data_IF_358785175659
#
_entry.id   IF_358785175659
#
_cell.length_a   1.000
_cell.length_b   1.000
_cell.length_c   1.000
_cell.angle_alpha   90.00
_cell.angle_beta   90.00
_cell.angle_gamma   90.00
#
_symmetry.space_group_name_H-M   'P 1'
#
loop_
_entity.id
_entity.type
_entity.pdbx_description
1 polymer ?
#
# COMPACT_ATOMS: atom_id res chain seq x y z
N UNK A 1 -9.85 -19.96 49.31
CA UNK A 1 -10.20 -19.36 48.68
C UNK A 1 -10.61 -19.77 47.56
N UNK A 2 -11.43 -19.35 45.97
CA UNK A 2 -11.98 -19.57 45.05
C UNK A 2 -11.03 -19.14 43.90
N UNK A 3 -10.53 -19.52 42.72
CA UNK A 3 -10.08 -19.22 41.27
C UNK A 3 -11.24 -17.89 41.36
N UNK A 4 -10.14 -17.20 40.87
CA UNK A 4 -11.10 -15.69 39.88
C UNK A 4 -12.16 -16.06 39.07
N UNK A 5 -13.09 -15.37 39.29
CA UNK A 5 -13.95 -15.06 37.66
C UNK A 5 -13.10 -14.89 36.36
N UNK A 6 -13.23 -15.23 35.53
CA UNK A 6 -12.97 -14.90 33.87
C UNK A 6 -13.58 -13.10 33.94
N UNK A 7 -11.93 -12.75 33.16
CA UNK A 7 -12.27 -11.14 33.33
C UNK A 7 -13.29 -11.42 31.63
N UNK A 8 -14.11 -9.93 31.74
CA UNK A 8 -14.65 -9.56 30.40
C UNK A 8 -13.34 -9.28 29.38
N UNK A 9 -13.24 -9.77 27.83
CA UNK A 9 -12.38 -9.26 27.32
C UNK A 9 -12.83 -8.22 26.36
N UNK A 10 -12.14 -7.67 25.62
CA UNK A 10 -12.05 -6.93 24.37
C UNK A 10 -11.47 -6.47 23.50
N UNK A 11 -11.24 -6.59 22.43
CA UNK A 11 -10.06 -5.85 21.74
C UNK A 11 -10.28 -4.57 20.51
N UNK A 12 -9.21 -3.90 20.49
CA UNK A 12 -9.44 -2.84 19.26
C UNK A 12 -8.28 -3.16 18.21
N UNK A 13 -8.49 -3.18 17.33
CA UNK A 13 -7.40 -3.62 15.90
C UNK A 13 -6.98 -2.52 15.26
N UNK A 14 -5.82 -2.12 15.20
CA UNK A 14 -5.78 -0.81 13.93
C UNK A 14 -4.38 -0.88 13.72
N UNK A 15 -4.01 -1.06 12.74
CA UNK A 15 -2.75 -0.69 11.84
C UNK A 15 -1.44 -1.84 12.39
N UNK A 16 -1.59 -3.07 12.04
CA UNK A 16 -0.88 -4.31 12.41
C UNK A 16 -1.26 -4.22 14.20
N UNK A 17 -1.62 -3.56 15.10
CA UNK A 17 -1.52 -3.84 16.68
C UNK A 17 -2.73 -3.88 16.59
N UNK A 18 -2.82 -4.77 18.08
CA UNK A 18 -4.06 -4.96 18.65
C UNK A 18 -4.02 -4.71 20.22
N UNK A 19 -4.88 -3.92 20.72
CA UNK A 19 -5.20 -3.23 22.12
C UNK A 19 -5.91 -4.28 22.42
N UNK A 20 -5.76 -5.26 23.83
CA UNK A 20 -7.02 -6.19 24.45
C UNK A 20 -7.03 -5.68 25.50
N UNK A 21 -8.45 -5.17 25.72
CA UNK A 21 -8.56 -4.63 27.55
C UNK A 21 -9.76 -5.34 28.07
N UNK A 22 -9.39 -5.27 29.13
CA UNK A 22 -10.36 -6.17 29.88
C UNK A 22 -10.94 -5.78 31.41
N UNK A 23 -11.95 -6.19 31.55
CA UNK A 23 -12.38 -6.12 32.78
C UNK A 23 -12.48 -6.70 33.99
N UNK A 24 -12.12 -6.85 35.76
CA UNK A 24 -12.43 -7.47 36.31
C UNK A 24 -13.89 -8.09 36.58
N UNK A 25 -13.99 -9.28 37.04
CA UNK A 25 -15.17 -9.68 37.25
C UNK A 25 -15.45 -10.61 38.28
N UNK A 26 -16.47 -10.34 39.42
CA UNK A 26 -16.27 -11.37 40.11
C UNK A 26 -16.05 -10.50 41.47
N UNK A 27 -15.94 -11.00 43.05
CA UNK A 27 -16.17 -10.77 44.24
C UNK A 27 -14.54 -10.95 44.71
N UNK A 28 -13.88 -11.63 44.06
CA UNK A 28 -12.84 -12.25 44.29
C UNK A 28 -11.66 -11.09 44.33
N UNK A 29 -10.74 -11.29 45.05
CA UNK A 29 -9.69 -10.10 44.68
C UNK A 29 -8.72 -10.33 44.06
N UNK A 30 -8.19 -9.61 42.73
CA UNK A 30 -7.18 -10.16 41.68
C UNK A 30 -5.81 -9.41 41.89
N UNK A 31 -5.09 -9.62 42.07
CA UNK A 31 -3.78 -9.56 42.31
C UNK A 31 -2.73 -9.01 41.14
N UNK A 32 -2.93 -10.21 39.87
CA UNK A 32 -2.93 -9.43 38.60
C UNK A 32 -3.32 -10.14 37.11
N UNK A 33 -2.91 -10.10 35.95
CA UNK A 33 -3.43 -10.97 35.05
C UNK A 33 -1.93 -11.59 34.32
N UNK A 34 -2.36 -12.50 33.77
CA UNK A 34 -2.02 -13.05 32.40
C UNK A 34 -2.29 -12.80 30.86
N UNK A 35 -2.07 -12.21 30.35
CA UNK A 35 -2.09 -12.13 28.83
C UNK A 35 -1.28 -12.70 27.75
N UNK A 36 -2.01 -13.37 26.92
CA UNK A 36 -1.19 -14.29 26.17
C UNK A 36 -1.58 -14.10 24.55
N UNK A 37 -0.84 -14.55 23.38
CA UNK A 37 -1.43 -14.32 22.07
C UNK A 37 -0.99 -15.53 21.54
N UNK A 38 -1.51 -15.98 20.53
CA UNK A 38 -1.41 -17.35 19.30
C UNK A 38 -1.03 -16.40 18.33
N UNK A 39 -0.62 -17.19 17.33
CA UNK A 39 0.30 -17.93 17.15
C UNK A 39 1.66 -17.61 17.90
N UNK A 40 1.89 -16.18 17.87
CA UNK A 40 3.33 -15.80 18.52
C UNK A 40 3.74 -16.48 20.05
N UNK A 41 2.72 -17.09 20.33
CA UNK A 41 3.62 -17.37 21.89
C UNK A 41 3.84 -16.46 22.86
N UNK A 42 3.26 -15.28 22.54
CA UNK A 42 4.04 -14.24 24.05
C UNK A 42 2.44 -14.25 25.04
N UNK A 43 3.63 -14.08 25.95
CA UNK A 43 2.61 -14.17 27.08
C UNK A 43 3.26 -13.39 28.68
N UNK A 44 2.59 -12.31 28.75
CA UNK A 44 2.95 -11.63 30.06
C UNK A 44 2.00 -11.14 30.83
N UNK A 45 2.20 -10.94 32.14
CA UNK A 45 2.02 -10.97 33.45
C UNK A 45 1.83 -9.11 34.00
N UNK A 46 0.88 -8.78 34.02
CA UNK A 46 0.87 -7.53 34.71
C UNK A 46 0.13 -7.26 35.85
N UNK A 47 0.10 -6.69 36.71
CA UNK A 47 -0.36 -5.97 38.09
C UNK A 47 -1.67 -5.90 37.93
N UNK A 48 -3.27 -5.79 38.72
CA UNK A 48 -3.86 -5.80 38.90
C UNK A 48 -4.80 -4.37 38.42
N UNK A 49 -3.67 -3.58 38.24
CA UNK A 49 -4.57 -1.83 37.83
C UNK A 49 -4.12 -1.88 36.10
N UNK A 50 -3.47 -2.63 35.52
CA UNK A 50 -3.21 -2.61 33.90
C UNK A 50 -4.37 -3.55 34.10
N UNK A 51 -4.94 -2.68 32.61
CA UNK A 51 -6.59 -3.40 32.42
C UNK A 51 -6.29 -3.59 31.02
N UNK A 52 -5.21 -2.81 29.89
CA UNK A 52 -5.18 -3.25 29.15
C UNK A 52 -4.32 -3.90 28.78
N UNK A 53 -3.44 -4.27 27.10
CA UNK A 53 -2.10 -4.65 26.68
C UNK A 53 -1.78 -4.53 25.20
N UNK A 54 -0.76 -4.07 24.78
CA UNK A 54 -0.88 -4.09 23.47
C UNK A 54 -0.09 -5.05 22.75
N UNK A 55 -0.62 -5.66 22.16
CA UNK A 55 0.50 -6.26 20.85
C UNK A 55 0.44 -5.65 19.80
N UNK A 56 1.77 -5.71 19.39
CA UNK A 56 2.23 -4.87 18.29
C UNK A 56 3.08 -5.78 16.91
N UNK A 57 3.06 -5.92 16.08
CA UNK A 57 3.52 -6.37 14.90
C UNK A 57 3.02 -8.00 14.27
N UNK A 58 1.84 -7.90 14.47
CA UNK A 58 0.61 -8.85 14.27
C UNK A 58 0.83 -9.16 12.93
N UNK A 59 0.91 -10.62 12.39
CA UNK A 59 0.93 -10.94 11.17
C UNK A 59 -0.30 -11.00 10.45
N UNK A 60 -0.32 -10.55 9.01
CA UNK A 60 -1.84 -10.25 8.46
C UNK A 60 -2.57 -11.24 7.76
N UNK A 61 -3.74 -11.58 7.80
CA UNK A 61 -4.46 -12.78 7.10
C UNK A 61 -4.31 -14.40 8.36
N UNK A 62 -3.28 -13.98 9.34
CA UNK A 62 -3.56 -15.37 10.20
C UNK A 62 -3.83 -14.80 11.48
N UNK A 63 -4.79 -15.74 11.85
CA UNK A 63 -6.11 -15.59 13.08
C UNK A 63 -5.26 -15.86 14.40
N UNK A 64 -5.61 -14.13 15.11
CA UNK A 64 -4.75 -14.31 16.55
C UNK A 64 -5.92 -14.44 17.51
N UNK A 65 -4.95 -15.43 18.50
CA UNK A 65 -6.11 -15.78 19.36
C UNK A 65 -5.65 -15.29 21.12
N UNK A 66 -6.02 -13.99 21.64
CA UNK A 66 -5.84 -13.52 22.77
C UNK A 66 -6.61 -13.69 23.96
N UNK A 67 -5.32 -14.18 24.77
CA UNK A 67 -6.50 -15.18 26.16
C UNK A 67 -5.94 -14.18 26.93
N UNK A 68 -6.64 -13.71 27.96
CA UNK A 68 -6.87 -12.81 29.50
C UNK A 68 -6.79 -13.96 30.85
N UNK A 69 -6.01 -14.53 31.51
CA UNK A 69 -6.11 -15.24 32.78
C UNK A 69 -6.22 -14.47 34.14
N UNK A 70 -6.84 -14.33 35.11
CA UNK A 70 -6.80 -12.94 35.95
C UNK A 70 -6.00 -14.03 37.26
N UNK A 71 -5.03 -13.37 38.52
CA UNK A 71 -4.89 -13.86 39.02
C UNK A 71 -5.06 -13.53 39.93
N UNK A 72 -5.08 -14.10 41.78
CA UNK A 72 -5.00 -13.78 42.87
C UNK A 72 -3.72 -13.91 43.70
N UNK A 73 -4.21 -13.26 45.07
CA UNK A 73 -2.65 -13.12 45.86
C UNK A 73 -2.17 -14.45 46.23
N UNK A 74 -2.87 -15.37 46.03
CA UNK A 74 -2.65 -16.93 46.31
C UNK A 74 -1.87 -17.51 44.72
N UNK A 75 -2.39 -17.21 44.03
CA UNK A 75 -1.72 -17.27 42.77
C UNK A 75 -2.65 -18.66 42.14
N UNK A 76 -4.00 -18.55 42.40
CA UNK A 76 -5.31 -19.08 41.55
C UNK A 76 -5.38 -18.45 40.62
N UNK A 77 -5.39 -19.23 39.50
CA UNK A 77 -5.90 -18.60 37.56
C UNK A 77 -7.34 -19.12 37.68
N UNK A 78 -7.88 -17.58 37.00
CA UNK A 78 -8.97 -18.33 36.59
C UNK A 78 -8.96 -19.00 34.91
N UNK A 79 -9.74 -19.71 34.77
CA UNK A 79 -10.03 -20.46 32.93
C UNK A 79 -9.20 -20.17 32.21
N UNK A 80 -9.81 -18.91 31.99
CA UNK A 80 -9.34 -17.80 31.23
C UNK A 80 -10.08 -17.51 30.05
N UNK A 81 -10.11 -16.28 29.43
CA UNK A 81 -11.37 -15.42 28.25
C UNK A 81 -10.25 -14.87 27.15
N UNK A 82 -10.87 -15.41 26.39
CA UNK A 82 -10.41 -15.20 24.94
C UNK A 82 -11.38 -14.74 23.95
N UNK A 83 -10.36 -14.28 22.91
CA UNK A 83 -11.02 -12.82 21.66
C UNK A 83 -10.36 -13.57 20.31
N UNK A 84 -10.69 -13.70 19.59
CA UNK A 84 -9.93 -14.11 18.28
C UNK A 84 -10.17 -12.41 16.93
N UNK A 85 -9.11 -12.31 16.36
CA UNK A 85 -9.03 -11.30 15.59
C UNK A 85 -8.21 -12.04 14.02
N UNK A 86 -9.00 -11.72 12.93
CA UNK A 86 -7.86 -11.86 11.88
C UNK A 86 -8.18 -10.70 11.18
N UNK A 87 -6.50 -10.07 11.36
CA UNK A 87 -5.70 -8.77 10.87
C UNK A 87 -5.66 -8.90 9.24
N UNK A 88 -6.70 -8.11 8.75
CA UNK A 88 -6.63 -8.05 7.41
C UNK A 88 -5.58 -6.57 7.14
N UNK A 89 -4.56 -7.29 5.92
CA UNK A 89 -3.30 -6.65 5.61
C UNK A 89 -3.66 -5.30 6.09
N UNK A 90 -2.23 -4.64 6.43
CA UNK A 90 -2.11 -3.03 6.52
C UNK A 90 -2.63 -2.95 4.98
N UNK A 91 -3.78 -2.02 5.12
CA UNK A 91 -3.87 -1.16 3.50
C UNK A 91 -3.00 -0.03 3.47
N UNK A 92 -1.88 -0.73 3.13
CA UNK A 92 -0.85 0.63 2.95
C UNK A 92 -1.41 1.89 2.40
N UNK A 93 -1.90 2.68 2.66
CA UNK A 93 -2.33 3.62 2.03
C UNK A 93 -1.33 4.34 0.84
N UNK A 94 -1.60 4.19 0.02
CA UNK A 94 -0.55 4.21 -1.73
C UNK A 94 -1.62 5.18 -2.14
N UNK A 95 -1.11 6.42 -1.95
CA UNK A 95 -1.64 7.40 -2.63
C UNK A 95 -1.39 7.09 -3.80
N UNK A 96 -2.77 7.06 -4.55
CA UNK A 96 -2.11 6.82 -6.07
C UNK A 96 -1.58 7.85 -7.14
N UNK A 97 -1.72 8.64 -6.42
CA UNK A 97 -0.16 10.23 -7.20
C UNK A 97 1.16 9.63 -7.03
N UNK A 98 1.71 8.65 -6.01
CA UNK A 98 2.65 7.77 -5.71
C UNK A 98 3.14 6.73 -6.51
N UNK A 99 2.33 6.44 -7.50
CA UNK A 99 2.70 5.22 -8.23
C UNK A 99 2.95 5.63 -9.43
N UNK A 100 4.19 4.68 -10.15
CA UNK A 100 4.45 4.86 -11.57
C UNK A 100 3.88 3.91 -12.09
N UNK A 101 5.17 2.87 -12.88
CA UNK A 101 5.17 2.16 -13.41
C UNK A 101 4.54 0.10 -12.72
N UNK A 102 4.08 -0.18 -13.32
CA UNK A 102 3.69 -1.70 -12.94
C UNK A 102 5.27 -2.19 -13.28
N UNK A 103 5.46 -2.95 -12.78
CA UNK A 103 6.54 -4.33 -13.27
C UNK A 103 6.27 -5.00 -14.94
N UNK A 104 7.22 -5.25 -15.76
CA UNK A 104 6.77 -5.55 -16.61
C UNK A 104 6.59 -4.37 -17.79
N UNK A 105 6.52 -3.75 -17.27
CA UNK A 105 6.40 -2.46 -18.65
C UNK A 105 8.10 -2.12 -19.17
N UNK A 106 8.29 -2.07 -20.68
CA UNK A 106 10.09 -1.56 -20.83
C UNK A 106 10.04 -0.08 -20.88
N UNK A 107 10.92 0.20 -20.00
CA UNK A 107 11.28 1.60 -19.97
C UNK A 107 12.57 1.92 -21.13
N UNK A 108 12.77 2.83 -21.95
CA UNK A 108 14.19 3.51 -23.15
C UNK A 108 14.99 3.57 -22.13
N UNK A 109 16.71 2.76 -22.43
CA UNK A 109 17.78 3.10 -22.26
C UNK A 109 18.66 3.57 -23.84
N UNK A 110 19.51 3.95 -23.26
CA UNK A 110 20.70 4.41 -24.53
C UNK A 110 21.11 2.50 -24.99
N UNK A 111 20.98 1.68 -24.47
CA UNK A 111 21.21 0.18 -24.43
C UNK A 111 20.23 -0.86 -25.55
N UNK A 112 18.88 -0.05 -25.47
CA UNK A 112 17.92 -0.45 -25.74
C UNK A 112 16.57 -0.56 -24.65
N UNK A 113 15.73 -0.97 -24.79
CA UNK A 113 14.37 -0.39 -23.88
C UNK A 113 15.18 -2.05 -23.05
N UNK A 114 14.57 -1.97 -21.70
CA UNK A 114 14.88 -3.45 -20.59
C UNK A 114 13.62 -2.85 -19.73
N UNK A 115 13.08 -4.05 -18.77
CA UNK A 115 12.27 -3.81 -17.93
C UNK A 115 12.49 -3.19 -16.71
N UNK A 116 11.47 -2.63 -16.04
CA UNK A 116 11.60 -1.59 -15.50
C UNK A 116 11.89 -1.88 -14.16
N UNK A 117 11.74 -3.30 -13.82
CA UNK A 117 12.69 -3.95 -12.92
C UNK A 117 13.70 -3.96 -12.67
N UNK A 118 14.34 -4.19 -14.06
CA UNK A 118 16.01 -3.88 -13.99
C UNK A 118 16.51 -3.12 -14.07
N UNK A 119 16.01 -1.73 -14.17
CA UNK A 119 16.48 -0.33 -13.58
C UNK A 119 16.67 0.00 -12.08
N UNK A 120 18.35 0.40 -12.34
CA UNK A 120 18.96 0.76 -10.92
C UNK A 120 19.24 2.35 -11.23
N UNK A 121 19.23 2.56 -9.83
CA UNK A 121 19.77 3.90 -9.56
C UNK A 121 20.85 4.36 -10.03
N UNK A 122 20.99 5.71 -10.76
CA UNK A 122 22.23 6.01 -11.49
C UNK A 122 21.96 5.52 -12.66
N UNK A 123 21.35 4.46 -13.18
CA UNK A 123 21.57 3.90 -14.80
C UNK A 123 20.95 5.26 -15.31
N UNK A 124 20.72 5.11 -17.06
CA UNK A 124 20.87 6.31 -17.73
C UNK A 124 19.17 5.51 -18.32
N UNK A 125 18.11 6.56 -18.63
CA UNK A 125 17.16 6.38 -19.44
C UNK A 125 17.41 7.42 -20.75
N UNK A 126 16.82 6.50 -22.14
CA UNK A 126 17.01 7.56 -23.09
C UNK A 126 15.73 8.27 -23.00
N UNK A 127 15.79 9.87 -22.93
CA UNK A 127 14.18 10.46 -23.29
C UNK A 127 14.11 10.59 -24.77
N UNK A 128 12.87 10.92 -25.01
CA UNK A 128 11.74 11.45 -26.13
C UNK A 128 12.92 12.56 -26.45
N UNK A 129 13.73 13.05 -26.45
CA UNK A 129 14.27 14.38 -27.11
C UNK A 129 15.85 14.09 -27.57
N UNK A 130 15.79 12.47 -26.80
CA UNK A 130 17.43 11.58 -27.35
C UNK A 130 18.50 11.57 -26.09
N UNK A 131 18.21 12.84 -25.47
CA UNK A 131 19.08 13.20 -24.37
C UNK A 131 19.12 11.67 -23.08
N UNK A 132 20.50 11.04 -21.97
CA UNK A 132 20.52 10.35 -21.93
C UNK A 132 20.36 10.84 -20.52
N UNK A 133 19.79 10.59 -19.32
CA UNK A 133 19.54 11.45 -17.94
C UNK A 133 19.63 10.01 -16.93
N UNK A 134 20.58 10.18 -15.98
CA UNK A 134 20.69 9.30 -14.79
C UNK A 134 19.33 8.89 -13.89
N UNK A 135 18.48 8.24 -12.99
CA UNK A 135 17.34 8.44 -12.58
C UNK A 135 17.98 7.92 -11.28
N UNK A 136 16.80 8.01 -10.36
CA UNK A 136 16.42 7.83 -9.28
C UNK A 136 15.04 6.01 -8.94
N UNK A 137 15.04 5.14 -9.14
CA UNK A 137 14.43 4.02 -8.90
C UNK A 137 14.05 3.41 -7.23
N UNK A 138 12.86 3.77 -7.32
CA UNK A 138 11.97 3.14 -6.26
C UNK A 138 11.11 1.95 -6.15
N UNK A 139 10.92 1.11 -5.70
CA UNK A 139 10.02 0.54 -5.56
C UNK A 139 8.53 0.04 -4.61
N UNK A 140 7.43 -0.29 -4.65
CA UNK A 140 6.63 -0.52 -3.45
C UNK A 140 5.55 -1.85 -4.17
N UNK A 141 5.88 -2.88 -3.35
CA UNK A 141 4.50 -4.28 -3.32
C UNK A 141 3.41 -3.85 -2.68
N UNK A 142 2.35 -4.37 -3.03
CA UNK A 142 1.39 -4.24 -2.03
C UNK A 142 -0.15 -5.04 -3.09
N UNK A 143 -1.14 -4.97 -2.07
CA UNK A 143 -2.34 -5.77 -2.69
C UNK A 143 -2.72 -4.56 -3.60
N UNK A 144 -3.15 -4.30 -4.91
CA UNK A 144 -3.76 -3.59 -4.99
C UNK A 144 -5.63 -3.36 -5.19
N UNK A 145 -5.95 -1.94 -5.03
CA UNK A 145 -7.64 -1.56 -4.81
C UNK A 145 -8.37 -0.99 -6.05
N UNK A 146 -9.24 -0.54 -6.35
CA UNK A 146 -9.81 0.18 -7.20
C UNK A 146 -9.33 1.81 -7.94
N UNK A 147 -8.43 2.08 -6.64
CA UNK A 147 -7.72 3.12 -6.57
C UNK A 147 -6.36 3.63 -7.02
N UNK A 148 -5.88 1.74 -7.61
CA UNK A 148 -4.31 1.83 -7.47
C UNK A 148 -4.06 0.88 -8.25
N UNK A 149 -4.91 -0.33 -8.79
CA UNK A 149 -4.85 -1.00 -9.62
C UNK A 149 -4.21 -0.08 -10.87
N UNK A 150 -3.38 -1.41 -11.88
CA UNK A 150 -3.08 -0.36 -13.01
C UNK A 150 -4.27 -0.37 -13.90
N UNK A 151 -4.04 0.34 -15.22
CA UNK A 151 -4.76 0.55 -16.43
C UNK A 151 -3.66 0.10 -17.41
N UNK A 152 -4.76 -0.86 -18.65
CA UNK A 152 -4.14 -1.43 -19.93
C UNK A 152 -4.56 -0.31 -20.80
N UNK A 153 -3.70 0.52 -21.73
CA UNK A 153 -4.21 0.88 -22.41
C UNK A 153 -3.54 0.09 -24.33
N UNK A 154 -4.44 -0.98 -24.69
CA UNK A 154 -4.19 -1.84 -25.63
C UNK A 154 -3.50 -1.21 -26.96
N UNK A 155 -2.35 -2.26 -27.44
CA UNK A 155 -1.72 -1.24 -28.84
C UNK A 155 -2.94 -0.92 -29.95
N UNK A 156 -2.52 0.32 -30.83
CA UNK A 156 -3.33 1.16 -31.44
C UNK A 156 -4.74 1.90 -30.63
N UNK A 157 -4.41 1.62 -29.45
CA UNK A 157 -5.23 2.84 -28.83
C UNK A 157 -4.48 4.24 -28.79
N UNK A 158 -5.07 5.13 -28.92
CA UNK A 158 -4.33 6.46 -29.15
C UNK A 158 -3.07 6.64 -30.53
N UNK A 159 -3.12 5.09 -31.52
CA UNK A 159 -2.01 5.25 -32.46
C UNK A 159 -0.54 4.79 -31.49
N UNK A 160 -0.90 4.19 -30.37
CA UNK A 160 0.68 3.45 -29.42
C UNK A 160 1.03 2.53 -30.05
N UNK A 161 2.20 2.12 -30.42
CA UNK A 161 2.67 1.34 -31.00
C UNK A 161 3.19 -0.46 -30.27
N UNK A 162 2.46 -0.50 -29.33
CA UNK A 162 2.73 -1.48 -27.88
C UNK A 162 1.53 -1.15 -27.04
N UNK A 163 0.97 -1.95 -26.15
CA UNK A 163 0.85 -1.77 -25.00
C UNK A 163 0.96 -0.99 -24.01
N UNK A 164 0.32 -0.54 -23.26
CA UNK A 164 0.93 0.49 -22.39
C UNK A 164 0.59 0.29 -20.81
N UNK A 165 1.18 -0.41 -19.55
CA UNK A 165 0.13 -0.28 -18.44
C UNK A 165 0.73 0.57 -17.45
N UNK A 166 -0.05 1.19 -16.84
CA UNK A 166 -0.17 2.46 -16.29
C UNK A 166 -1.06 2.26 -14.88
N UNK A 167 -0.40 2.90 -13.51
CA UNK A 167 -0.96 3.42 -12.51
C UNK A 167 -2.26 4.60 -12.93
N UNK A 168 -2.81 4.32 -12.04
CA UNK A 168 -4.07 5.32 -12.26
C UNK A 168 -4.19 6.69 -12.54
N UNK A 169 -2.83 7.31 -11.90
CA UNK A 169 -3.22 8.44 -12.54
C UNK A 169 -1.30 9.39 -12.90
N UNK A 170 -0.63 8.10 -13.69
CA UNK A 170 0.55 8.12 -14.39
C UNK A 170 0.19 8.81 -15.77
N UNK A 171 0.59 10.17 -16.07
CA UNK A 171 0.51 10.96 -17.01
C UNK A 171 1.28 10.22 -18.34
N UNK A 172 0.32 10.33 -19.36
CA UNK A 172 1.29 9.92 -21.04
C UNK A 172 0.75 11.05 -22.17
N UNK A 173 1.10 10.51 -23.08
CA UNK A 173 0.87 11.66 -23.99
C UNK A 173 0.46 11.04 -25.50
N UNK A 174 -0.77 11.23 -25.78
CA UNK A 174 -1.62 10.91 -27.10
C UNK A 174 -0.92 11.77 -28.16
N UNK A 175 -0.90 12.65 -27.86
CA UNK A 175 -0.19 13.07 -29.23
C UNK A 175 0.69 14.69 -28.62
N UNK A 176 1.99 15.21 -29.39
CA UNK A 176 2.57 16.40 -28.74
C UNK A 176 1.97 17.23 -27.86
N UNK A 177 2.07 16.99 -27.17
CA UNK A 177 1.65 18.31 -25.92
C UNK A 177 0.02 18.10 -25.19
N UNK A 178 -0.45 17.19 -25.54
CA UNK A 178 -1.32 16.86 -25.18
C UNK A 178 -1.33 15.59 -24.62
N UNK A 179 -1.25 15.77 -22.99
CA UNK A 179 -1.06 14.52 -21.92
C UNK A 179 -2.66 14.46 -20.97
N UNK A 180 -2.66 12.77 -20.95
CA UNK A 180 -4.09 12.21 -20.26
C UNK A 180 -3.36 11.18 -18.97
N UNK A 181 -4.41 11.00 -18.25
CA UNK A 181 -3.86 9.91 -17.51
C UNK A 181 -4.86 8.46 -18.01
N UNK A 182 -4.57 7.14 -17.42
CA UNK A 182 -5.41 6.71 -17.59
C UNK A 182 -6.65 6.11 -16.97
N UNK A 183 -7.30 6.84 -15.80
CA UNK A 183 -8.17 6.67 -14.87
C UNK A 183 -8.88 7.67 -15.89
N UNK A 184 -9.14 8.99 -16.40
CA UNK A 184 -9.37 9.67 -16.95
C UNK A 184 -10.31 9.59 -18.60
N UNK A 185 -9.70 8.63 -18.92
CA UNK A 185 -9.89 8.43 -20.46
C UNK A 185 -10.16 6.86 -20.61
N UNK A 186 -10.36 6.37 -19.77
CA UNK A 186 -11.20 4.98 -18.95
C UNK A 186 -12.27 4.80 -19.93
N UNK A 187 -12.38 3.41 -20.85
CA UNK A 187 -13.80 3.27 -21.67
C UNK A 187 -13.59 1.58 -21.72
N UNK A 188 -14.18 1.62 -22.45
CA UNK A 188 -14.19 -0.33 -22.94
C UNK A 188 -12.96 -0.32 -23.96
N UNK A 189 -11.85 0.22 -23.92
CA UNK A 189 -10.89 -0.21 -24.57
C UNK A 189 -9.79 0.06 -23.79
N UNK A 190 -9.42 1.33 -22.97
CA UNK A 190 -8.74 1.37 -21.62
C UNK A 190 -9.44 1.06 -20.67
N UNK A 191 -8.72 -0.42 -20.57
CA UNK A 191 -9.19 -0.65 -18.88
C UNK A 191 -8.70 -0.94 -17.67
N UNK A 192 -9.22 -1.08 -16.50
CA UNK A 192 -8.64 -1.14 -15.23
C UNK A 192 -7.93 -2.64 -14.86
N UNK A 193 -6.94 -3.12 -14.57
CA UNK A 193 -6.54 -4.75 -14.61
C UNK A 193 -6.23 -4.86 -13.04
N UNK A 194 -6.36 -5.99 -12.80
CA UNK A 194 -5.40 -6.63 -11.56
C UNK A 194 -5.55 -6.05 -10.17
N UNK A 195 -6.86 -5.45 -10.12
CA UNK A 195 -7.72 -5.07 -8.56
C UNK A 195 -7.44 -6.32 -7.89
N UNK A 196 -7.22 -6.43 -6.79
CA UNK A 196 -7.08 -7.26 -5.28
C UNK A 196 -5.97 -8.25 -5.90
N UNK A 197 -5.07 -8.14 -6.93
CA UNK A 197 -3.62 -8.51 -7.19
C UNK A 197 -2.53 -7.89 -6.47
N UNK A 198 -1.27 -8.73 -6.09
CA UNK A 198 -0.15 -8.08 -5.28
C UNK A 198 0.33 -7.56 -6.66
N UNK A 199 1.06 -6.23 -6.93
CA UNK A 199 1.76 -5.52 -8.08
C UNK A 199 2.75 -4.98 -7.06
N UNK A 200 4.02 -5.18 -7.79
CA UNK A 200 4.85 -4.00 -7.21
C UNK A 200 5.15 -3.02 -8.51
N UNK A 201 5.15 -1.95 -8.12
CA UNK A 201 5.14 -0.76 -8.89
C UNK A 201 6.56 0.06 -8.39
N UNK A 202 7.35 0.52 -9.91
CA UNK A 202 8.62 1.31 -9.97
C UNK A 202 8.25 2.96 -9.93
N UNK A 203 9.18 3.21 -9.57
CA UNK A 203 8.80 4.86 -9.46
C UNK A 203 10.26 5.31 -9.98
N UNK A 204 10.50 5.67 -11.39
CA UNK A 204 11.50 6.46 -12.09
C UNK A 204 12.06 8.33 -12.10
N UNK A 205 12.30 8.37 -11.07
CA UNK A 205 12.47 10.16 -11.15
C UNK A 205 13.58 10.43 -12.08
N UNK A 206 13.77 11.64 -12.79
CA UNK A 206 14.55 12.24 -13.64
C UNK A 206 14.82 13.46 -12.71
N UNK A 207 16.20 14.05 -13.15
CA UNK A 207 17.04 15.61 -12.45
C UNK A 207 16.02 16.15 -13.34
N UNK A 208 15.38 16.75 -13.90
CA UNK A 208 14.28 17.49 -14.50
C UNK A 208 13.00 16.90 -14.35
N UNK A 209 12.42 16.23 -13.59
CA UNK A 209 11.22 15.44 -14.02
C UNK A 209 9.91 16.63 -15.07
N UNK A 210 9.72 17.80 -14.89
CA UNK A 210 9.15 18.57 -15.38
C UNK A 210 9.28 19.07 -17.10
N UNK A 211 10.07 18.27 -17.74
CA UNK A 211 10.81 18.45 -18.97
C UNK A 211 11.37 17.25 -20.01
N UNK A 212 11.61 16.45 -18.65
CA UNK A 212 12.37 14.69 -18.89
C UNK A 212 11.00 13.84 -18.90
N UNK A 213 10.65 13.83 -21.07
CA UNK A 213 10.02 12.31 -20.61
C UNK A 213 10.16 11.27 -21.15
N UNK A 214 9.48 10.71 -20.30
CA UNK A 214 10.40 8.92 -20.74
C UNK A 214 9.84 8.49 -21.53
N UNK A 215 10.04 7.22 -22.63
CA UNK A 215 9.42 6.59 -23.58
C UNK A 215 9.43 4.77 -22.45
N UNK A 216 8.25 4.79 -22.68
CA UNK A 216 8.01 3.65 -21.86
C UNK A 216 6.73 2.31 -22.48
N UNK A 217 7.32 1.57 -23.18
CA UNK A 217 6.68 0.36 -24.49
C UNK A 217 6.73 1.31 -25.70
N UNK A 218 7.76 2.24 -25.65
CA UNK A 218 7.38 3.14 -27.16
C UNK A 218 6.53 4.52 -27.32
N UNK A 219 5.64 4.51 -25.82
CA UNK A 219 4.84 5.35 -25.77
C UNK A 219 5.70 6.73 -24.31
N UNK A 220 5.16 7.74 -24.75
CA UNK A 220 5.71 8.94 -24.05
C UNK A 220 4.93 8.84 -22.80
N UNK A 221 5.91 9.20 -21.90
CA UNK A 221 5.19 9.08 -20.63
C UNK A 221 5.95 9.94 -19.40
N UNK A 222 4.73 10.51 -18.85
CA UNK A 222 5.90 11.23 -17.45
C UNK A 222 6.89 10.94 -16.60
N UNK A 223 7.55 11.69 -16.38
CA UNK A 223 8.89 10.95 -15.35
C UNK A 223 8.36 11.25 -13.62
N UNK A 224 7.30 11.77 -13.35
CA UNK A 224 6.96 11.64 -11.78
C UNK A 224 5.25 11.94 -11.87
N UNK A 225 4.57 10.63 -11.73
CA UNK A 225 3.53 10.82 -10.96
C UNK A 225 3.28 11.93 -9.38
N UNK A 226 4.03 12.36 -9.29
CA UNK A 226 4.24 12.58 -7.73
C UNK A 226 3.32 14.39 -7.84
N UNK A 227 3.94 15.16 -9.44
CA UNK A 227 4.11 16.32 -9.30
C UNK A 227 3.33 16.85 -10.57
N UNK A 228 2.77 15.72 -11.15
CA UNK A 228 2.03 15.91 -12.08
C UNK A 228 0.48 16.86 -12.43
N UNK A 229 -0.30 16.94 -11.38
CA UNK A 229 -0.70 18.45 -11.05
C UNK A 229 -0.57 19.38 -11.78
N UNK A 230 0.73 19.69 -11.67
CA UNK A 230 0.96 21.47 -12.61
C UNK A 230 1.57 21.33 -13.96
N UNK A 231 1.76 20.04 -14.47
CA UNK A 231 1.85 19.92 -15.97
C UNK A 231 0.47 19.70 -16.45
N UNK A 232 -0.39 18.93 -15.80
CA UNK A 232 -1.71 19.16 -16.38
C UNK A 232 -2.45 20.39 -16.12
N UNK A 233 -2.46 21.33 -15.35
CA UNK A 233 -3.10 22.61 -15.09
C UNK A 233 -2.54 23.77 -16.55
N UNK A 234 -1.59 23.43 -17.17
CA UNK A 234 -0.56 24.26 -17.99
C UNK A 234 -1.55 23.70 -19.53
N UNK A 235 -1.84 22.19 -19.38
CA UNK A 235 -2.10 21.86 -20.90
C UNK A 235 -3.91 21.57 -20.84
N UNK A 236 -4.84 21.21 -19.69
CA UNK A 236 -5.50 20.57 -19.82
C UNK A 236 -7.22 21.32 -18.84
N UNK A 237 -7.45 22.44 -19.44
CA UNK A 237 -8.56 23.05 -18.40
C UNK A 237 -9.79 22.73 -17.93
N UNK A 238 -10.48 21.02 -18.46
CA UNK A 238 -11.72 20.57 -18.24
C UNK A 238 -10.91 20.04 -16.99
N UNK A 239 -9.72 18.85 -16.63
CA UNK A 239 -9.64 18.86 -15.13
C UNK A 239 -9.04 19.54 -14.15
N UNK A 240 -9.14 20.99 -14.24
CA UNK A 240 -8.57 22.09 -13.20
C UNK A 240 -10.25 21.97 -12.80
N UNK A 241 -11.10 22.02 -13.17
CA UNK A 241 -12.43 21.80 -12.62
C UNK A 241 -12.41 20.56 -11.63
N UNK A 242 -12.06 19.15 -12.09
CA UNK A 242 -12.30 18.33 -11.58
C UNK A 242 -11.49 18.26 -10.25
N UNK A 243 -10.55 18.55 -10.19
CA UNK A 243 -9.57 18.81 -9.11
C UNK A 243 -9.78 20.04 -7.97
N UNK A 244 -10.82 20.68 -8.40
CA UNK A 244 -10.97 21.70 -7.55
C UNK A 244 -12.51 22.02 -7.08
N UNK A 245 -12.88 20.75 -6.70
CA UNK A 245 -14.24 20.31 -6.33
C UNK A 245 -14.52 18.98 -5.66
#
# INVERSE_FOLDING_TARGET
>A
MSNPDNPIVSVSYHNGAATVSWTATGVSAVSGYSVSVLPEGLTEVTDSKTLSYLFDDLEDNVEHTFTVIAINSEGYKSSGASICICPIPKHVTVSPEYLGFPQGVLIATPSGPVPVETLRTNQHVLLTDGRQVPVITTSKTFITTQDTAPYLIPKGVFGFPNDLMLSPLQAFQIKKGVWNMPKYVADSSVRQVSVGSTITYYQIECPNYLTDDLVINGCIVESSAARGLRRLVKYNKRLRLALLS
#
